data_IF_903984728280
#
_entry.id   IF_903984728280
#
_cell.length_a   1.000
_cell.length_b   1.000
_cell.length_c   1.000
_cell.angle_alpha   90.00
_cell.angle_beta   90.00
_cell.angle_gamma   90.00
#
_symmetry.space_group_name_H-M   'P 1'
#
loop_
_entity.id
_entity.type
_entity.pdbx_description
1 polymer ?
#
# COMPACT_ATOMS: atom_id res chain seq x y z
N UNK A 1 38.00 -30.09 23.54
CA UNK A 1 37.35 -29.17 24.09
C UNK A 1 37.56 -27.85 22.93
N UNK A 2 36.30 -27.90 21.88
CA UNK A 2 36.13 -26.34 22.02
C UNK A 2 35.29 -26.64 20.41
N UNK A 3 34.03 -26.24 21.41
CA UNK A 3 32.06 -25.92 20.70
C UNK A 3 33.04 -24.77 19.95
N UNK A 4 32.45 -24.32 18.67
CA UNK A 4 32.32 -23.19 18.54
C UNK A 4 31.40 -22.81 16.94
N UNK A 5 30.16 -22.41 17.79
CA UNK A 5 28.92 -22.65 16.70
C UNK A 5 28.95 -22.07 15.25
N UNK A 6 28.75 -22.58 14.57
CA UNK A 6 28.01 -22.32 13.05
C UNK A 6 26.75 -21.27 13.24
N UNK A 7 27.64 -19.74 13.06
CA UNK A 7 26.76 -18.90 12.60
C UNK A 7 26.27 -19.02 11.82
N UNK A 8 24.88 -19.73 11.80
CA UNK A 8 23.73 -20.19 11.08
C UNK A 8 23.09 -18.48 11.44
N UNK A 9 23.62 -17.41 10.23
CA UNK A 9 22.94 -16.78 9.61
C UNK A 9 21.76 -17.11 9.02
N UNK A 10 20.80 -17.31 9.65
CA UNK A 10 19.69 -17.76 8.89
C UNK A 10 18.90 -16.18 8.11
N UNK A 11 19.31 -16.54 6.72
CA UNK A 11 18.46 -15.35 5.94
C UNK A 11 17.39 -15.83 6.40
N UNK A 12 16.00 -15.30 6.68
CA UNK A 12 15.20 -15.66 7.05
C UNK A 12 14.55 -15.18 5.75
N UNK A 13 14.46 -16.01 4.39
CA UNK A 13 13.58 -16.04 3.37
C UNK A 13 12.25 -15.73 3.68
N UNK A 14 12.26 -13.82 4.20
CA UNK A 14 11.06 -13.55 4.25
C UNK A 14 10.00 -14.13 2.67
N UNK A 15 9.32 -14.73 3.04
CA UNK A 15 8.34 -15.54 1.95
C UNK A 15 7.12 -14.19 1.90
N UNK A 16 7.58 -13.38 0.70
CA UNK A 16 6.93 -12.13 0.65
C UNK A 16 5.86 -12.13 -0.42
N UNK A 17 5.71 -13.32 -1.16
CA UNK A 17 5.01 -13.93 -2.52
C UNK A 17 3.67 -14.20 -1.40
N UNK A 18 3.44 -15.04 -0.86
CA UNK A 18 2.59 -15.94 -0.02
C UNK A 18 1.69 -15.24 0.19
N UNK A 19 2.08 -14.15 1.46
CA UNK A 19 1.33 -12.91 2.13
C UNK A 19 0.81 -11.97 1.61
N UNK A 20 1.88 -11.71 0.75
CA UNK A 20 1.42 -10.44 -0.17
C UNK A 20 0.31 -10.71 -0.61
N UNK A 21 0.42 -12.18 -1.38
CA UNK A 21 -0.60 -12.54 -2.26
C UNK A 21 -2.20 -12.62 -1.75
N UNK A 22 -2.15 -13.24 -0.26
CA UNK A 22 -3.14 -13.21 0.60
C UNK A 22 -3.46 -12.14 1.33
N UNK A 23 -2.88 -10.83 1.64
CA UNK A 23 -3.29 -9.73 2.10
C UNK A 23 -3.84 -9.02 1.24
N UNK A 24 -3.21 -9.12 -0.45
CA UNK A 24 -4.00 -8.72 -1.77
C UNK A 24 -5.06 -9.10 -2.34
N UNK A 25 -5.07 -10.55 -1.51
CA UNK A 25 -6.85 -11.33 -2.32
C UNK A 25 -7.71 -10.84 -1.21
N UNK A 26 -7.69 -10.13 0.35
CA UNK A 26 -7.92 -9.96 1.10
C UNK A 26 -8.46 -8.41 1.35
N UNK A 27 -7.66 -7.97 0.47
CA UNK A 27 -8.02 -6.33 0.68
C UNK A 27 -9.18 -5.89 -0.67
N UNK A 28 -8.48 -6.60 -1.86
CA UNK A 28 -9.47 -6.25 -2.89
C UNK A 28 -10.76 -7.39 -3.05
N UNK A 29 -10.42 -8.70 -2.98
CA UNK A 29 -11.44 -9.31 -3.17
C UNK A 29 -12.33 -9.65 -1.97
N UNK A 30 -11.76 -9.65 -0.85
CA UNK A 30 -12.21 -10.14 0.06
C UNK A 30 -13.33 -8.95 0.89
N UNK A 31 -12.92 -7.77 0.97
CA UNK A 31 -13.43 -6.52 1.50
C UNK A 31 -14.15 -5.91 0.23
N UNK A 32 -13.96 -6.31 -0.90
CA UNK A 32 -14.47 -5.59 -1.90
C UNK A 32 -14.45 -4.54 -2.36
N UNK A 33 -13.38 -4.09 -2.19
CA UNK A 33 -12.54 -2.60 -2.45
C UNK A 33 -13.18 -2.03 -3.70
N UNK A 34 -13.46 -1.45 -3.96
CA UNK A 34 -14.13 -0.28 -5.13
C UNK A 34 -13.56 0.91 -5.40
N UNK A 35 -12.63 0.67 -6.46
CA UNK A 35 -11.88 2.17 -7.29
C UNK A 35 -12.46 2.75 -7.90
N UNK A 36 -13.74 2.58 -7.99
CA UNK A 36 -14.79 4.35 -8.44
C UNK A 36 -15.38 4.83 -7.29
N UNK A 37 -15.01 4.27 -6.09
CA UNK A 37 -15.45 5.19 -5.13
C UNK A 37 -14.29 5.83 -4.00
N UNK A 38 -14.90 7.20 -3.79
CA UNK A 38 -14.09 8.07 -3.23
C UNK A 38 -14.05 7.50 -1.72
N UNK A 39 -12.81 7.07 -1.27
CA UNK A 39 -12.50 6.47 0.00
C UNK A 39 -12.61 7.28 1.00
N UNK A 40 -14.30 7.97 1.40
CA UNK A 40 -14.21 8.31 2.80
C UNK A 40 -15.20 7.95 3.87
N UNK A 41 -14.50 7.60 5.00
CA UNK A 41 -16.19 7.20 5.83
C UNK A 41 -17.20 7.81 5.88
N UNK A 42 -17.30 9.42 6.04
CA UNK A 42 -18.48 10.26 5.57
C UNK A 42 -18.50 11.23 4.73
N UNK A 43 -19.35 11.37 3.85
CA UNK A 43 -19.65 11.69 2.43
C UNK A 43 -19.71 13.35 3.16
N UNK A 44 -19.53 13.56 4.20
CA UNK A 44 -19.71 15.29 4.39
C UNK A 44 -18.03 15.57 4.76
N UNK A 45 -17.30 14.40 5.12
CA UNK A 45 -15.77 14.88 4.88
C UNK A 45 -14.92 15.19 4.21
N UNK A 46 -14.05 15.45 3.83
CA UNK A 46 -13.30 16.37 2.43
C UNK A 46 -11.94 14.84 2.28
N UNK A 47 -11.43 14.45 1.74
CA UNK A 47 -10.15 13.52 1.34
C UNK A 47 -9.65 15.07 0.83
N UNK A 48 -8.33 14.74 1.98
CA UNK A 48 -6.96 15.46 2.15
C UNK A 48 -5.81 14.57 0.93
N UNK A 49 -5.87 15.46 -0.11
CA UNK A 49 -4.63 15.15 -1.27
C UNK A 49 -3.68 16.05 -1.19
N UNK A 50 -2.26 15.18 -0.28
CA UNK A 50 -0.84 16.37 -0.80
C UNK A 50 -0.11 15.91 -2.31
N UNK A 51 0.32 16.92 -2.96
CA UNK A 51 0.42 16.99 -3.84
C UNK A 51 1.83 17.42 -4.07
N UNK A 52 2.68 17.01 -4.43
CA UNK A 52 4.19 17.69 -4.55
C UNK A 52 4.86 18.07 -5.92
N UNK A 53 5.75 18.42 -6.13
CA UNK A 53 6.12 18.99 -7.32
C UNK A 53 7.44 18.82 -7.70
N UNK A 54 8.20 18.49 -8.13
CA UNK A 54 10.00 18.24 -8.16
C UNK A 54 9.67 18.89 -9.68
N UNK A 55 11.01 19.82 -9.96
CA UNK A 55 11.60 20.23 -11.06
C UNK A 55 11.69 19.07 -12.39
N UNK A 56 12.47 18.50 -11.53
CA UNK A 56 12.77 17.16 -12.95
C UNK A 56 11.29 16.80 -13.28
N UNK A 57 10.46 17.08 -13.63
CA UNK A 57 8.63 16.81 -13.74
C UNK A 57 7.91 16.09 -13.22
N UNK A 58 8.96 15.28 -12.24
CA UNK A 58 8.14 14.51 -11.20
C UNK A 58 7.04 15.03 -10.26
N UNK A 59 6.33 14.36 -10.13
CA UNK A 59 4.40 14.73 -9.58
C UNK A 59 4.61 13.74 -8.85
N UNK A 60 4.30 14.20 -7.17
CA UNK A 60 4.42 13.50 -6.25
C UNK A 60 2.74 13.48 -5.49
N UNK A 61 1.78 12.18 -5.25
CA UNK A 61 0.60 12.41 -5.24
C UNK A 61 0.42 11.63 -3.98
N UNK A 62 0.09 11.62 -2.66
CA UNK A 62 -0.29 11.03 -1.71
C UNK A 62 -1.62 10.99 -1.24
N UNK A 63 -1.97 10.26 -0.79
CA UNK A 63 -3.62 10.23 0.12
C UNK A 63 -3.62 9.26 1.12
N UNK A 64 -4.72 9.21 1.73
CA UNK A 64 -4.86 8.42 2.81
C UNK A 64 -6.30 7.30 2.73
N UNK A 65 -6.15 6.41 2.57
CA UNK A 65 -7.61 5.44 2.30
C UNK A 65 -7.92 4.61 3.23
N UNK A 66 -8.95 4.75 3.83
CA UNK A 66 -9.28 3.84 5.03
C UNK A 66 -9.66 2.53 4.82
N UNK A 67 -9.85 2.47 3.77
CA UNK A 67 -9.84 0.95 3.25
C UNK A 67 -8.95 0.02 2.83
N UNK A 68 -8.06 0.53 2.71
CA UNK A 68 -6.64 -0.35 2.46
C UNK A 68 -5.63 -0.39 3.80
N UNK A 69 -6.74 -0.64 4.95
CA UNK A 69 -5.75 -0.99 5.77
C UNK A 69 -5.54 -2.71 6.67
N UNK A 70 -4.55 -2.65 7.24
CA UNK A 70 -4.59 -3.88 7.91
C UNK A 70 -3.90 -3.94 8.82
N UNK A 71 -3.65 -5.64 9.25
CA UNK A 71 -3.01 -5.43 10.64
C UNK A 71 -1.45 -6.15 10.22
N UNK A 72 -0.70 -5.72 10.34
CA UNK A 72 0.56 -6.24 9.86
C UNK A 72 1.21 -7.82 10.36
N UNK A 73 0.69 -7.80 11.78
CA UNK A 73 1.13 -9.28 12.56
C UNK A 73 0.07 -10.42 11.86
N UNK A 74 -0.90 -10.13 11.09
CA UNK A 74 -1.47 -11.18 10.69
C UNK A 74 -0.76 -11.65 9.46
N UNK A 75 0.20 -10.49 8.08
CA UNK A 75 0.71 -10.96 7.32
C UNK A 75 2.25 -10.53 6.99
N UNK A 76 2.52 -11.63 8.43
CA UNK A 76 4.15 -11.66 8.34
C UNK A 76 4.86 -10.17 8.72
N UNK A 77 4.35 -9.34 9.06
CA UNK A 77 4.87 -7.96 9.49
C UNK A 77 4.77 -7.20 8.00
N UNK A 78 4.14 -7.27 6.98
CA UNK A 78 3.89 -6.43 5.56
C UNK A 78 3.30 -5.21 6.18
N UNK A 79 4.05 -3.63 6.06
CA UNK A 79 3.66 -2.41 6.35
C UNK A 79 3.50 -1.71 5.21
N UNK A 80 3.83 -2.28 3.89
CA UNK A 80 3.91 -1.96 2.69
C UNK A 80 3.53 -3.10 1.50
N UNK A 81 3.11 -3.23 0.85
CA UNK A 81 2.44 -3.93 -0.97
C UNK A 81 2.80 -2.66 -1.46
N UNK A 82 2.93 -3.30 -2.92
CA UNK A 82 2.86 -2.30 -4.38
C UNK A 82 1.86 -3.20 -5.05
N UNK A 83 1.19 -2.30 -5.43
CA UNK A 83 -0.25 -2.59 -6.65
C UNK A 83 -0.22 -1.58 -7.48
N UNK A 84 -1.08 -1.98 -8.68
CA UNK A 84 -1.00 -1.29 -9.87
C UNK A 84 -2.05 -0.24 -9.57
N UNK A 85 -1.68 0.93 -10.51
CA UNK A 85 -2.61 1.93 -10.32
C UNK A 85 -3.92 2.16 -10.20
N UNK A 86 -3.92 0.92 -11.34
CA UNK A 86 -6.03 0.67 -11.86
C UNK A 86 -6.58 -0.24 -11.12
N UNK A 87 -6.10 -0.55 -9.79
CA UNK A 87 -6.59 -1.28 -8.71
C UNK A 87 -7.63 -0.31 -8.25
N UNK A 88 -6.26 0.66 -7.52
CA UNK A 88 -7.04 1.51 -6.25
C UNK A 88 -8.12 2.75 -6.52
N UNK A 89 -8.27 3.78 -6.32
CA UNK A 89 -9.13 4.55 -6.58
C UNK A 89 -7.75 5.96 -6.11
N UNK A 90 -7.86 6.77 -7.34
CA UNK A 90 -7.08 7.87 -7.54
C UNK A 90 -7.36 8.79 -8.25
N UNK A 91 -7.39 10.38 -7.49
CA UNK A 91 -8.05 11.52 -7.85
C UNK A 91 -7.54 11.69 -9.45
N UNK A 92 -8.58 12.56 -9.94
CA UNK A 92 -8.29 12.92 -11.05
C UNK A 92 -7.75 14.10 -11.32
N UNK A 93 -6.34 14.35 -11.58
CA UNK A 93 -5.37 15.97 -11.64
C UNK A 93 -5.73 16.32 -12.92
N UNK A 94 -5.62 17.19 -13.14
CA UNK A 94 -5.84 17.89 -14.64
C UNK A 94 -5.20 19.36 -13.98
N UNK A 95 -4.12 19.72 -15.35
CA UNK A 95 -3.71 20.51 -15.35
C UNK A 95 -4.69 22.07 -16.37
N UNK A 96 -5.24 23.10 -15.80
CA UNK A 96 -5.51 24.22 -16.78
C UNK A 96 -4.44 24.92 -16.61
N UNK A 97 -4.42 25.20 -17.99
CA UNK A 97 -3.25 26.53 -18.29
C UNK A 97 -4.03 27.33 -19.03
N UNK A 98 -3.95 28.83 -19.00
CA UNK A 98 -5.03 29.80 -19.48
C UNK A 98 -3.83 30.91 -20.91
#
# INVERSE_FOLDING_TARGET
MANLRKLLFTAQTKIASEQEYELTNYLFNEQGYNPLIRPVANVSEALRVDLGLCMIHLIHIVWRDYQLTWDPAKYGGLKVIRVPHSRVWKPDIVLFNK
#
